data_IF_165385197508
#
_entry.id   IF_165385197508
#
_cell.length_a   1.000
_cell.length_b   1.000
_cell.length_c   1.000
_cell.angle_alpha   90.00
_cell.angle_beta   90.00
_cell.angle_gamma   90.00
#
_symmetry.space_group_name_H-M   'P 1'
#
loop_
_entity.id
_entity.type
_entity.pdbx_description
1 polymer ?
#
# COMPACT_ATOMS: atom_id res chain seq x y z
N UNK A 1 83.73 -25.52 -44.54
CA UNK A 1 83.59 -24.65 -43.75
C UNK A 1 81.91 -24.65 -42.80
N UNK A 2 82.21 -25.06 -41.78
CA UNK A 2 80.98 -25.59 -41.02
C UNK A 2 80.91 -24.05 -39.62
N UNK A 3 80.07 -23.38 -39.78
CA UNK A 3 80.04 -22.59 -38.66
C UNK A 3 78.78 -22.95 -37.96
N UNK A 4 79.06 -23.06 -36.51
CA UNK A 4 78.09 -23.70 -35.33
C UNK A 4 77.97 -22.62 -34.48
N UNK A 5 76.50 -22.33 -34.25
CA UNK A 5 76.05 -21.46 -33.51
C UNK A 5 75.40 -21.81 -32.56
N UNK A 6 76.03 -21.52 -31.36
CA UNK A 6 76.00 -21.74 -30.12
C UNK A 6 74.13 -21.10 -30.14
N UNK A 7 73.08 -21.87 -28.96
CA UNK A 7 71.86 -20.58 -28.58
C UNK A 7 72.12 -20.86 -27.11
N UNK A 8 72.49 -19.46 -26.13
CA UNK A 8 72.63 -19.23 -25.12
C UNK A 8 71.38 -19.31 -24.33
N UNK A 9 71.52 -20.29 -23.19
CA UNK A 9 69.99 -20.16 -22.64
C UNK A 9 69.60 -19.32 -21.32
N UNK A 10 68.91 -18.49 -21.78
CA UNK A 10 68.18 -17.35 -21.00
C UNK A 10 67.79 -17.96 -19.70
N UNK A 11 68.03 -17.84 -18.37
CA UNK A 11 67.34 -18.53 -17.20
C UNK A 11 66.28 -17.29 -16.95
N UNK A 12 64.37 -17.77 -16.98
CA UNK A 12 63.54 -17.09 -16.87
C UNK A 12 63.46 -16.38 -15.42
N UNK A 13 63.50 -15.20 -14.67
CA UNK A 13 62.94 -14.90 -13.50
C UNK A 13 62.09 -15.88 -13.01
N UNK A 14 62.32 -16.32 -11.42
CA UNK A 14 61.09 -16.99 -10.56
C UNK A 14 59.89 -15.24 -10.53
N UNK A 15 58.80 -15.94 -11.15
CA UNK A 15 57.66 -15.13 -11.00
C UNK A 15 57.22 -15.59 -9.70
N UNK A 16 57.64 -14.92 -8.87
CA UNK A 16 57.03 -14.24 -7.36
C UNK A 16 55.30 -14.06 -7.81
N UNK A 17 54.30 -15.32 -7.52
CA UNK A 17 53.22 -15.51 -6.90
C UNK A 17 52.45 -14.73 -6.44
N UNK A 18 52.17 -13.48 -6.58
CA UNK A 18 51.36 -12.93 -5.61
C UNK A 18 49.99 -13.24 -5.46
N UNK A 19 50.02 -14.25 -4.25
CA UNK A 19 49.01 -14.62 -3.28
C UNK A 19 47.92 -13.88 -3.64
N UNK A 20 46.93 -14.05 -4.62
CA UNK A 20 45.67 -13.14 -4.86
C UNK A 20 44.77 -13.20 -3.14
N UNK A 21 44.72 -12.48 -2.50
CA UNK A 21 43.76 -12.39 -1.00
C UNK A 21 42.55 -12.92 -1.25
N UNK A 22 42.77 -13.80 -0.13
CA UNK A 22 41.60 -14.67 -0.03
C UNK A 22 40.44 -13.53 0.03
N UNK A 23 39.21 -13.84 -1.29
CA UNK A 23 37.83 -13.15 -0.49
C UNK A 23 36.79 -13.31 0.22
N UNK A 24 36.96 -12.68 0.75
CA UNK A 24 36.07 -12.53 2.54
C UNK A 24 34.22 -12.97 1.86
N UNK A 25 33.98 -14.20 1.75
CA UNK A 25 32.69 -14.33 1.71
C UNK A 25 32.17 -13.56 2.06
N UNK A 26 30.95 -12.56 1.71
CA UNK A 26 29.81 -12.26 2.04
C UNK A 26 28.53 -13.15 2.25
N UNK A 27 28.16 -13.08 3.90
CA UNK A 27 26.98 -13.65 4.52
C UNK A 27 26.30 -13.81 3.26
N UNK A 28 25.32 -15.17 3.53
CA UNK A 28 24.24 -15.13 2.19
C UNK A 28 23.64 -15.86 3.26
N UNK A 29 22.61 -15.13 4.46
CA UNK A 29 21.82 -16.11 5.35
C UNK A 29 20.44 -16.75 4.71
N UNK A 30 20.13 -16.05 3.91
CA UNK A 30 18.33 -16.66 3.11
C UNK A 30 18.82 -17.75 1.79
N UNK A 31 20.10 -17.51 1.53
CA UNK A 31 20.63 -18.71 0.77
C UNK A 31 19.77 -18.49 -0.67
N UNK A 32 19.78 -17.25 -1.12
CA UNK A 32 18.87 -17.53 -2.75
C UNK A 32 20.48 -16.89 -3.74
N UNK A 33 21.40 -17.02 -3.34
CA UNK A 33 22.41 -16.53 -4.08
C UNK A 33 22.94 -14.87 -3.93
N UNK A 34 22.49 -14.45 -3.23
CA UNK A 34 22.78 -12.81 -2.86
C UNK A 34 23.58 -12.62 -1.31
N UNK A 35 24.43 -12.18 -1.21
CA UNK A 35 24.79 -11.93 0.00
C UNK A 35 23.87 -10.55 0.75
N UNK A 36 23.52 -10.69 1.99
CA UNK A 36 22.52 -9.90 2.73
C UNK A 36 23.35 -8.53 2.80
N UNK A 37 23.99 -7.95 2.49
CA UNK A 37 24.46 -7.02 2.08
C UNK A 37 24.57 -5.99 0.89
N UNK A 38 24.35 -7.00 -0.32
CA UNK A 38 23.55 -7.11 -1.61
C UNK A 38 22.28 -6.71 -1.56
N UNK A 39 21.84 -7.54 -0.84
CA UNK A 39 20.26 -7.01 -1.01
C UNK A 39 20.08 -6.01 -0.17
N UNK A 40 20.37 -5.83 1.09
CA UNK A 40 19.79 -4.51 1.62
C UNK A 40 20.76 -2.81 0.90
N UNK A 41 21.72 -3.53 -0.07
CA UNK A 41 22.06 -2.21 -0.94
C UNK A 41 20.84 -2.27 -2.28
N UNK A 42 20.86 -3.23 -2.41
CA UNK A 42 19.73 -3.01 -3.51
C UNK A 42 18.15 -2.25 -3.11
N UNK A 43 17.69 -2.84 -2.15
CA UNK A 43 16.59 -2.46 -1.28
C UNK A 43 16.29 -0.59 -1.03
N UNK A 44 18.00 -0.43 -0.39
CA UNK A 44 17.70 0.90 -0.05
C UNK A 44 18.28 1.75 -1.45
N UNK A 45 18.95 1.16 -2.57
CA UNK A 45 18.99 2.40 -3.95
C UNK A 45 17.69 2.40 -4.43
N UNK A 46 17.08 1.42 -4.42
CA UNK A 46 15.35 1.33 -5.25
C UNK A 46 14.32 1.46 -4.42
N UNK A 47 14.98 2.10 -3.05
CA UNK A 47 13.59 2.53 -2.13
C UNK A 47 12.04 3.29 -2.83
N UNK A 48 10.79 3.04 -2.82
CA UNK A 48 10.19 3.57 -3.49
C UNK A 48 9.78 4.71 -2.75
N UNK A 49 9.43 6.08 -3.40
CA UNK A 49 9.08 7.34 -2.57
C UNK A 49 7.08 7.01 -2.63
N UNK A 50 7.03 6.65 -1.59
CA UNK A 50 5.60 5.93 -0.94
C UNK A 50 5.15 7.60 -0.81
N UNK A 51 3.75 7.67 -1.48
CA UNK A 51 2.61 9.18 -1.26
C UNK A 51 1.27 8.05 -0.35
N UNK A 52 1.01 8.34 0.69
CA UNK A 52 0.00 7.92 1.83
C UNK A 52 -1.29 9.08 1.75
N UNK A 53 -2.38 8.64 2.19
CA UNK A 53 -3.24 9.90 2.72
C UNK A 53 -3.24 10.37 3.57
N UNK A 54 -2.89 11.38 4.03
CA UNK A 54 -2.39 12.38 5.09
C UNK A 54 -3.52 11.65 6.77
N UNK A 55 -4.90 11.21 6.25
CA UNK A 55 -5.54 11.04 7.35
C UNK A 55 -6.13 9.27 6.68
N UNK A 56 -5.21 8.80 6.64
CA UNK A 56 -5.50 7.10 6.88
C UNK A 56 -5.75 6.66 8.19
N UNK A 57 -6.59 5.57 7.83
CA UNK A 57 -7.22 5.14 9.08
C UNK A 57 -6.15 4.19 10.12
N UNK A 58 -5.08 3.59 9.43
CA UNK A 58 -4.23 2.84 9.37
C UNK A 58 -2.64 4.02 9.94
N UNK A 59 -2.85 5.00 9.98
CA UNK A 59 -1.70 5.88 10.07
C UNK A 59 -0.76 5.59 8.96
N UNK A 60 0.00 5.14 9.05
CA UNK A 60 1.61 4.46 8.29
C UNK A 60 1.41 2.72 8.46
N UNK A 61 2.74 2.39 7.44
CA UNK A 61 2.80 0.91 7.65
C UNK A 61 3.47 0.59 8.93
N UNK A 62 3.34 -0.40 9.17
CA UNK A 62 3.10 -1.10 10.51
C UNK A 62 4.33 -2.16 10.71
N UNK A 63 5.45 -1.99 11.98
CA UNK A 63 6.34 -2.63 12.18
C UNK A 63 5.68 -3.59 12.97
N UNK A 64 6.39 -4.53 12.73
CA UNK A 64 5.90 -6.09 13.36
C UNK A 64 6.66 -6.82 14.30
N UNK A 65 6.49 -7.66 15.26
CA UNK A 65 7.23 -8.50 16.44
C UNK A 65 8.50 -9.32 16.07
N UNK A 66 9.69 -9.23 15.95
CA UNK A 66 10.25 -9.57 15.58
C UNK A 66 10.45 -11.09 16.10
N UNK A 67 10.48 -12.48 15.56
CA UNK A 67 11.11 -13.93 16.21
C UNK A 67 9.47 -14.48 16.49
N UNK A 68 8.53 -14.19 16.43
CA UNK A 68 7.17 -14.74 16.42
C UNK A 68 6.39 -14.54 15.26
N UNK A 69 5.83 -15.85 15.01
CA UNK A 69 4.81 -16.37 13.76
C UNK A 69 3.65 -15.68 13.54
N UNK A 70 3.13 -15.14 14.65
CA UNK A 70 1.92 -14.21 14.71
C UNK A 70 2.15 -13.11 14.67
N UNK A 71 1.68 -12.40 13.74
CA UNK A 71 1.75 -11.40 12.71
C UNK A 71 0.96 -10.11 14.04
N UNK A 72 2.16 -9.94 14.88
CA UNK A 72 1.53 -8.53 15.76
C UNK A 72 2.32 -7.61 15.55
N UNK A 73 1.80 -6.08 15.47
CA UNK A 73 2.07 -4.91 15.37
C UNK A 73 2.17 -4.50 16.44
N UNK A 74 4.25 -4.13 16.82
CA UNK A 74 4.92 -3.01 17.36
C UNK A 74 4.29 -1.68 17.26
N UNK A 75 4.31 -1.23 15.84
CA UNK A 75 4.23 0.61 15.86
C UNK A 75 3.65 0.81 14.24
N UNK A 76 3.05 2.00 14.39
CA UNK A 76 2.21 2.31 12.66
C UNK A 76 3.65 3.46 12.69
N UNK A 77 4.85 3.23 11.96
CA UNK A 77 5.95 4.23 12.04
C UNK A 77 6.48 4.25 10.88
N UNK A 78 5.86 3.92 9.71
CA UNK A 78 6.29 3.69 8.61
C UNK A 78 7.98 2.59 7.69
N UNK A 79 7.53 1.35 8.64
CA UNK A 79 8.58 0.64 8.15
C UNK A 79 8.33 -0.26 6.97
N UNK A 80 8.78 -0.37 6.05
CA UNK A 80 8.80 -0.98 4.99
C UNK A 80 9.75 -2.16 4.97
N UNK A 81 8.75 -3.76 4.55
CA UNK A 81 9.60 -4.67 4.02
C UNK A 81 10.01 -4.88 2.76
N UNK A 82 11.35 -5.73 2.51
CA UNK A 82 11.96 -5.62 1.08
C UNK A 82 12.23 -7.13 1.57
N UNK A 83 12.27 -8.18 0.04
CA UNK A 83 12.64 -8.77 -0.08
C UNK A 83 13.42 -8.94 -1.87
N UNK A 84 14.54 -9.36 -1.85
CA UNK A 84 15.38 -9.44 -2.62
C UNK A 84 15.42 -10.75 -3.64
N UNK A 85 15.26 -11.68 -4.71
CA UNK A 85 15.74 -12.80 -4.90
C UNK A 85 16.29 -12.59 -6.59
N UNK A 86 17.01 -13.42 -6.92
CA UNK A 86 17.41 -13.86 -8.03
C UNK A 86 16.14 -14.28 -9.68
N UNK A 87 15.91 -13.46 -10.23
CA UNK A 87 15.11 -13.59 -11.14
C UNK A 87 15.88 -14.41 -12.61
N UNK A 88 16.55 -14.32 -12.55
CA UNK A 88 17.52 -15.45 -13.37
C UNK A 88 18.15 -14.94 -14.12
N UNK A 89 19.52 -15.10 -15.03
CA UNK A 89 19.93 -14.34 -15.99
C UNK A 89 19.66 -14.13 -17.36
N UNK A 90 19.47 -12.60 -17.52
CA UNK A 90 19.02 -12.36 -18.45
C UNK A 90 19.81 -12.88 -20.11
N UNK A 91 18.70 -12.80 -21.13
CA UNK A 91 19.27 -13.05 -22.32
C UNK A 91 21.12 -12.79 -22.68
N UNK A 92 21.13 -11.39 -22.42
CA UNK A 92 22.37 -10.69 -22.58
C UNK A 92 23.22 -11.38 -21.37
N UNK A 93 23.17 -12.14 -20.48
CA UNK A 93 24.29 -12.70 -19.48
C UNK A 93 24.47 -11.55 -18.64
N UNK A 94 23.62 -10.91 -18.32
CA UNK A 94 23.46 -9.47 -16.95
C UNK A 94 22.51 -10.52 -16.15
N UNK A 95 22.91 -10.24 -14.87
CA UNK A 95 21.92 -10.91 -13.76
C UNK A 95 21.23 -9.80 -13.37
N UNK A 96 19.87 -10.23 -13.25
CA UNK A 96 18.83 -9.60 -12.45
C UNK A 96 18.14 -9.94 -11.29
N UNK A 97 17.78 -8.83 -11.04
CA UNK A 97 16.94 -9.25 -9.53
C UNK A 97 15.89 -8.44 -9.11
N UNK A 98 14.82 -9.02 -8.81
CA UNK A 98 13.56 -8.32 -8.43
C UNK A 98 13.60 -8.29 -6.75
N UNK A 99 13.16 -6.88 -6.83
CA UNK A 99 13.13 -6.12 -5.56
C UNK A 99 11.75 -6.18 -5.26
N UNK A 100 10.89 -6.72 -4.02
CA UNK A 100 10.05 -6.49 -3.81
C UNK A 100 9.69 -5.77 -3.00
N UNK A 101 8.73 -4.43 -2.41
CA UNK A 101 8.37 -3.90 -1.27
C UNK A 101 7.59 -3.74 -0.87
N UNK A 102 6.92 -5.06 0.51
CA UNK A 102 5.94 -4.65 1.27
C UNK A 102 5.30 -3.47 2.29
N UNK A 103 4.12 -2.93 2.21
CA UNK A 103 3.95 -2.42 2.96
C UNK A 103 2.92 -2.64 3.94
N UNK A 104 3.19 -2.74 5.14
CA UNK A 104 2.38 -4.39 5.90
C UNK A 104 1.32 -3.07 6.73
N UNK A 105 0.39 -3.35 6.63
CA UNK A 105 -0.55 -2.30 7.99
C UNK A 105 -1.15 -3.33 8.82
N UNK A 106 -1.21 -2.89 9.68
CA UNK A 106 -2.37 -2.81 10.96
C UNK A 106 -3.84 -3.40 10.00
N UNK A 107 -4.56 -2.32 9.52
CA UNK A 107 -5.99 -2.93 9.39
C UNK A 107 -6.13 -2.11 7.59
N UNK A 108 -6.92 -2.98 6.77
CA UNK A 108 -7.73 -2.34 6.01
C UNK A 108 -8.85 -2.13 6.05
N UNK A 109 -9.35 -0.02 5.81
CA UNK A 109 -10.39 0.08 6.81
C UNK A 109 -11.07 0.32 5.58
N UNK A 110 -10.92 -0.15 4.43
CA UNK A 110 -11.98 0.53 3.17
C UNK A 110 -13.40 -0.30 3.77
N UNK A 111 -14.46 -0.16 2.97
CA UNK A 111 -15.75 -0.22 2.81
C UNK A 111 -15.93 -2.18 3.81
N UNK A 112 -14.73 -2.70 3.33
CA UNK A 112 -14.41 -4.17 3.68
C UNK A 112 -13.91 -4.68 4.59
N UNK A 113 -12.86 -3.96 5.55
CA UNK A 113 -12.06 -3.55 6.05
C UNK A 113 -11.64 -4.82 6.84
N UNK A 114 -10.35 -5.48 6.97
CA UNK A 114 -9.73 -6.60 8.08
C UNK A 114 -8.73 -6.20 8.73
N UNK A 115 -8.12 -6.95 9.76
CA UNK A 115 -7.47 -6.76 10.34
C UNK A 115 -6.20 -7.09 9.43
N UNK A 116 -4.88 -6.55 9.61
CA UNK A 116 -3.72 -7.07 8.43
C UNK A 116 -3.77 -6.71 7.39
N UNK A 117 -3.28 -6.11 7.33
CA UNK A 117 -3.47 -5.86 5.17
C UNK A 117 -1.85 -5.51 4.36
N UNK A 118 -1.68 -6.46 3.60
CA UNK A 118 -0.20 -6.36 3.03
C UNK A 118 -0.52 -6.36 1.26
N UNK A 119 0.10 -4.76 1.13
CA UNK A 119 0.02 -4.65 -0.55
C UNK A 119 1.70 -4.13 -0.92
N UNK A 120 2.18 -4.17 -1.60
CA UNK A 120 3.68 -3.91 -2.29
C UNK A 120 3.63 -3.78 -3.87
N UNK A 121 4.81 -3.56 -3.89
CA UNK A 121 5.26 -2.68 -5.39
C UNK A 121 6.69 -3.44 -5.33
N UNK A 122 7.23 -3.63 -6.93
CA UNK A 122 7.86 -4.63 -7.26
C UNK A 122 8.93 -3.51 -8.53
N UNK A 123 9.98 -3.88 -8.60
CA UNK A 123 11.02 -3.72 -9.12
C UNK A 123 12.35 -4.81 -10.02
N UNK A 124 12.57 -4.81 -11.08
CA UNK A 124 13.34 -5.88 -11.67
C UNK A 124 14.63 -4.74 -12.15
N UNK A 125 15.35 -5.19 -11.73
CA UNK A 125 17.13 -4.12 -11.78
C UNK A 125 17.91 -5.81 -12.60
N UNK A 126 18.45 -4.84 -12.93
CA UNK A 126 19.91 -5.16 -13.96
C UNK A 126 21.02 -4.46 -13.79
N UNK A 127 22.10 -5.69 -13.20
CA UNK A 127 23.47 -4.90 -13.32
C UNK A 127 24.08 -4.60 -14.88
N UNK A 128 24.52 -3.95 -14.81
CA UNK A 128 24.89 -3.19 -15.49
C UNK A 128 26.71 -4.39 -15.39
N UNK A 129 26.62 -4.70 -17.17
CA UNK A 129 28.30 -5.25 -17.60
C UNK A 129 29.56 -4.31 -17.80
N UNK A 130 29.64 -3.86 -16.77
CA UNK A 130 30.90 -2.52 -16.91
C UNK A 130 32.35 -3.13 -15.88
N UNK A 131 32.40 -4.46 -15.19
CA UNK A 131 33.26 -4.85 -14.70
C UNK A 131 33.40 -4.69 -13.69
N UNK A 132 32.65 -3.59 -12.77
CA UNK A 132 32.69 -3.50 -11.20
C UNK A 132 32.61 -4.86 -10.20
N UNK A 133 32.89 -4.61 -9.27
CA UNK A 133 33.03 -5.70 -8.28
C UNK A 133 31.88 -5.99 -8.10
N UNK A 134 31.21 -4.48 -7.37
CA UNK A 134 29.71 -4.41 -6.80
C UNK A 134 28.22 -4.11 -8.37
N UNK A 135 29.17 -3.76 -9.12
CA UNK A 135 28.06 -3.34 -10.69
C UNK A 135 27.13 -2.00 -10.21
N UNK A 136 27.31 -1.54 -11.69
CA UNK A 136 26.26 -0.76 -10.99
C UNK A 136 24.89 -1.26 -11.82
N UNK A 137 23.86 -0.79 -10.92
CA UNK A 137 21.98 -1.47 -10.77
C UNK A 137 21.54 -0.44 -11.28
N UNK A 138 20.58 -0.86 -12.29
CA UNK A 138 19.71 0.38 -12.50
C UNK A 138 18.09 -0.69 -12.70
N UNK A 139 17.13 0.21 -12.11
CA UNK A 139 15.93 -0.35 -12.70
C UNK A 139 15.69 -0.65 -14.38
N UNK A 140 14.67 -1.90 -14.72
CA UNK A 140 14.25 -1.71 -15.75
C UNK A 140 12.54 -1.77 -15.62
N UNK A 141 12.11 -2.63 -15.21
CA UNK A 141 10.38 -2.45 -15.31
C UNK A 141 9.96 -1.89 -13.63
N UNK A 142 8.70 -1.00 -13.18
CA UNK A 142 8.35 -1.33 -12.10
C UNK A 142 6.56 -1.82 -12.24
N UNK A 143 6.53 -2.26 -11.02
CA UNK A 143 5.20 -3.12 -10.59
C UNK A 143 4.73 -2.23 -9.66
N UNK A 144 3.22 -2.05 -9.32
CA UNK A 144 2.57 -1.93 -8.30
C UNK A 144 0.69 -2.89 -8.58
N UNK A 145 0.85 -3.16 -7.09
CA UNK A 145 -0.28 -4.27 -6.87
C UNK A 145 -1.22 -3.02 -6.67
N UNK A 146 -2.30 -2.91 -7.27
CA UNK A 146 -3.50 -2.52 -7.10
C UNK A 146 -5.00 -3.31 -7.03
N UNK A 147 -4.95 -3.50 -5.96
CA UNK A 147 -6.31 -5.23 -6.05
C UNK A 147 -6.09 -6.52 -6.54
N UNK A 148 -4.73 -6.67 -6.32
CA UNK A 148 -3.85 -7.95 -6.85
C UNK A 148 -4.64 -8.88 -6.50
N UNK A 149 -5.57 -9.73 -7.65
CA UNK A 149 -5.73 -11.43 -7.56
C UNK A 149 -7.38 -11.41 -7.42
N UNK A 150 -8.02 -9.65 -7.10
CA UNK A 150 -9.38 -9.71 -6.89
C UNK A 150 -10.51 -9.25 -8.31
N UNK A 151 -11.60 -9.21 -8.34
CA UNK A 151 -11.92 -9.04 -9.55
C UNK A 151 -12.20 -7.53 -10.10
N UNK A 152 -11.32 -6.55 -9.43
CA UNK A 152 -10.91 -5.30 -9.41
C UNK A 152 -9.96 -5.45 -10.20
N UNK A 153 -8.93 -5.87 -10.06
CA UNK A 153 -7.36 -6.51 -10.10
C UNK A 153 -6.83 -4.69 -11.61
N UNK A 154 -6.20 -4.01 -10.68
CA UNK A 154 -5.76 -2.46 -11.57
C UNK A 154 -4.19 -2.50 -11.52
N UNK A 155 -3.75 -3.41 -11.04
CA UNK A 155 -2.19 -3.65 -10.98
C UNK A 155 -1.67 -3.07 -12.14
N UNK A 156 -0.46 -2.62 -11.94
CA UNK A 156 0.04 -1.43 -12.93
C UNK A 156 1.64 -2.19 -13.36
N UNK A 157 2.03 -2.18 -14.01
CA UNK A 157 3.52 -2.36 -14.94
C UNK A 157 3.90 -1.08 -15.62
N UNK A 158 4.96 -0.84 -15.82
CA UNK A 158 6.31 0.55 -16.66
C UNK A 158 7.30 0.14 -16.42
N UNK A 159 7.77 0.73 -17.19
CA UNK A 159 9.22 0.75 -18.09
C UNK A 159 10.01 1.71 -16.79
N UNK A 160 10.81 1.58 -16.12
CA UNK A 160 11.65 2.41 -14.96
C UNK A 160 11.81 3.89 -15.47
N UNK A 161 12.42 4.02 -17.20
CA UNK A 161 12.45 5.54 -17.89
C UNK A 161 10.56 5.70 -17.14
N UNK A 162 9.82 5.13 -17.87
CA UNK A 162 8.48 5.95 -17.72
C UNK A 162 8.04 7.10 -16.77
N UNK A 163 8.36 5.87 -15.60
CA UNK A 163 8.14 6.58 -13.91
C UNK A 163 9.46 7.39 -13.17
N UNK A 164 10.10 7.72 -14.76
CA UNK A 164 11.83 8.26 -13.62
C UNK A 164 12.18 7.66 -13.26
N UNK A 165 12.37 6.24 -12.47
CA UNK A 165 12.94 5.68 -11.30
C UNK A 165 13.62 4.40 -12.10
N UNK A 166 14.75 5.24 -12.73
CA UNK A 166 15.93 3.88 -13.33
C UNK A 166 17.22 4.11 -12.60
N UNK A 167 17.60 4.61 -12.02
CA UNK A 167 18.41 4.82 -10.65
C UNK A 167 18.24 4.95 -9.49
N UNK A 168 16.76 5.17 -9.31
CA UNK A 168 15.96 5.12 -7.62
C UNK A 168 14.74 4.63 -7.94
N UNK A 169 14.17 4.44 -6.70
CA UNK A 169 12.66 4.21 -6.24
C UNK A 169 11.95 4.98 -7.13
N UNK A 170 10.74 4.32 -7.90
CA UNK A 170 9.42 4.87 -7.90
C UNK A 170 8.48 5.43 -6.90
N UNK A 171 8.40 6.70 -7.79
CA UNK A 171 7.09 7.43 -7.00
C UNK A 171 5.64 6.48 -6.96
N UNK A 172 5.29 6.46 -5.61
CA UNK A 172 4.15 5.28 -5.67
C UNK A 172 2.96 5.65 -5.04
N UNK A 173 1.64 5.71 -5.03
CA UNK A 173 0.70 6.30 -4.65
C UNK A 173 -0.29 4.99 -3.54
N UNK A 174 -0.63 5.28 -2.52
CA UNK A 174 -1.15 4.79 -1.90
C UNK A 174 -2.33 4.93 -1.48
N UNK A 175 -3.41 4.95 -2.26
CA UNK A 175 -4.91 4.64 -1.76
C UNK A 175 -5.43 4.65 -0.38
N UNK A 176 -5.87 5.66 0.62
CA UNK A 176 -6.29 5.02 1.42
C UNK A 176 -7.15 4.43 2.16
N UNK A 177 -7.08 3.57 3.21
CA UNK A 177 -7.78 2.58 3.63
C UNK A 177 -8.33 1.46 2.71
N UNK A 178 -8.10 1.17 1.65
CA UNK A 178 -7.26 0.25 0.67
C UNK A 178 -6.16 -0.43 0.74
N UNK A 179 -5.06 0.91 0.87
CA UNK A 179 -3.68 0.75 0.25
C UNK A 179 -3.35 0.16 -0.56
N UNK A 180 -4.25 0.02 -1.90
CA UNK A 180 -3.60 -0.25 -3.44
C UNK A 180 -2.86 0.45 -3.54
N UNK A 181 -1.48 -0.34 -4.70
CA UNK A 181 -0.61 0.64 -4.82
C UNK A 181 -0.56 1.03 -6.40
N UNK A 182 -0.02 2.45 -6.75
CA UNK A 182 -0.44 2.85 -7.89
C UNK A 182 0.77 3.47 -8.60
N UNK A 183 1.21 3.17 -9.84
CA UNK A 183 2.61 4.40 -10.55
C UNK A 183 2.11 5.48 -11.06
N UNK A 184 0.96 5.99 -10.93
CA UNK A 184 0.51 7.53 -11.12
C UNK A 184 -0.70 7.61 -10.20
N UNK A 185 -0.66 8.90 -10.36
CA UNK A 185 -1.65 9.91 -9.14
C UNK A 185 -3.48 9.71 -9.98
N UNK A 186 -3.10 9.54 -11.11
CA UNK A 186 -3.99 9.65 -11.95
C UNK A 186 -4.94 8.11 -11.95
N UNK A 187 -4.78 7.38 -12.19
CA UNK A 187 -4.84 5.78 -11.87
C UNK A 187 -5.59 5.73 -10.70
N UNK A 188 -4.56 6.39 -9.38
CA UNK A 188 -5.23 6.38 -7.95
C UNK A 188 -6.28 7.04 -7.81
N UNK A 189 -6.90 7.76 -8.67
CA UNK A 189 -7.89 8.63 -8.32
C UNK A 189 -9.10 8.04 -8.89
N UNK A 190 -8.72 7.02 -10.42
CA UNK A 190 -9.77 6.47 -10.85
C UNK A 190 -9.17 5.15 -10.66
N UNK A 191 -8.79 4.29 -9.60
CA UNK A 191 -8.87 3.32 -9.01
C UNK A 191 -10.31 2.16 -8.67
N UNK A 192 -10.20 1.10 -8.41
CA UNK A 192 -11.24 0.10 -8.44
C UNK A 192 -12.07 0.94 -7.12
N UNK A 193 -13.16 0.88 -7.16
CA UNK A 193 -14.27 1.11 -5.83
C UNK A 193 -13.96 2.36 -4.87
N UNK A 194 -13.83 2.36 -4.43
CA UNK A 194 -13.39 3.25 -2.99
C UNK A 194 -12.03 4.02 -3.14
N UNK A 195 -11.03 3.79 -4.61
CA UNK A 195 -9.72 4.35 -4.36
C UNK A 195 -9.68 5.46 -4.28
N UNK A 196 -8.79 6.51 -3.87
CA UNK A 196 -8.77 7.66 -3.96
C UNK A 196 -7.23 8.22 -3.43
N UNK A 197 -6.83 9.32 -4.28
CA UNK A 197 -5.96 9.98 -3.75
C UNK A 197 -5.55 11.50 -3.70
N UNK A 198 -6.18 11.66 -2.58
CA UNK A 198 -6.43 13.34 -2.06
C UNK A 198 -5.78 13.29 -1.32
N UNK A 199 -5.35 14.69 -1.07
CA UNK A 199 -4.37 15.03 0.17
C UNK A 199 -3.07 14.39 0.95
N UNK A 200 -2.60 13.90 -0.34
CA UNK A 200 -1.62 12.67 -0.52
C UNK A 200 -0.27 13.54 0.53
N UNK A 201 0.31 13.21 0.99
CA UNK A 201 1.35 13.52 1.93
C UNK A 201 2.67 12.23 1.81
N UNK A 202 3.99 12.70 1.43
CA UNK A 202 5.34 11.81 0.77
C UNK A 202 5.48 10.96 2.62
N UNK A 203 5.16 9.62 2.56
CA UNK A 203 6.00 8.57 3.95
C UNK A 203 7.19 8.60 3.41
N UNK A 204 7.36 8.94 5.66
CA UNK A 204 8.62 9.03 5.58
C UNK A 204 9.10 7.66 6.15
N UNK A 205 9.91 7.21 5.43
CA UNK A 205 10.23 5.67 5.68
C UNK A 205 11.26 5.45 6.07
N UNK A 206 11.08 5.20 7.74
CA UNK A 206 11.96 4.58 9.35
C UNK A 206 13.00 4.25 8.95
N UNK A 207 12.54 2.98 7.83
CA UNK A 207 13.55 1.86 7.84
C UNK A 207 12.99 0.65 6.54
N UNK A 208 13.96 -0.14 6.08
CA UNK A 208 13.80 -0.84 5.33
C UNK A 208 14.18 -2.63 6.19
N UNK A 209 13.25 -3.21 6.15
CA UNK A 209 13.87 -4.85 6.51
C UNK A 209 14.14 -5.55 5.51
N UNK A 210 14.83 -6.17 5.55
CA UNK A 210 15.07 -7.43 4.57
C UNK A 210 14.20 -8.58 5.33
N UNK A 211 13.14 -9.40 4.85
CA UNK A 211 12.53 -10.51 5.15
C UNK A 211 13.44 -11.36 4.87
N UNK A 212 14.36 -11.91 3.52
CA UNK A 212 14.89 -12.74 3.34
C UNK A 212 13.76 -13.59 2.55
N UNK A 213 14.15 -14.73 2.38
CA UNK A 213 13.12 -16.20 1.44
C UNK A 213 12.23 -16.60 2.31
N UNK A 214 10.96 -17.34 1.98
CA UNK A 214 9.64 -17.61 2.74
C UNK A 214 10.65 -18.92 3.45
N UNK A 215 11.11 -19.90 3.27
CA UNK A 215 12.01 -20.75 3.50
C UNK A 215 13.64 -20.23 4.59
N UNK A 216 13.66 -18.92 4.90
CA UNK A 216 14.84 -18.80 5.06
C UNK A 216 14.47 -17.08 5.72
N UNK A 217 13.57 -16.81 6.47
CA UNK A 217 13.59 -15.54 6.92
C UNK A 217 14.40 -14.57 7.33
N UNK A 218 14.36 -13.41 7.05
CA UNK A 218 15.86 -12.95 7.60
C UNK A 218 15.51 -11.49 8.96
N UNK A 219 16.20 -11.45 9.24
CA UNK A 219 15.74 -10.29 10.34
C UNK A 219 14.48 -10.42 11.51
N UNK A 220 14.56 -11.55 11.98
CA UNK A 220 13.26 -12.46 12.23
C UNK A 220 12.24 -12.20 12.00
N UNK A 221 11.80 -12.37 10.40
CA UNK A 221 10.90 -12.03 9.99
C UNK A 221 9.63 -13.30 10.32
N UNK A 222 9.35 -14.22 11.16
CA UNK A 222 9.07 -15.22 10.93
C UNK A 222 7.76 -15.35 11.41
N UNK A 223 7.04 -14.01 11.08
CA UNK A 223 5.55 -13.76 10.56
C UNK A 223 5.35 -13.89 9.49
N UNK A 224 6.03 -13.82 8.03
CA UNK A 224 5.87 -14.02 6.79
C UNK A 224 5.50 -15.10 6.44
N UNK A 225 5.77 -16.40 7.12
CA UNK A 225 4.75 -17.77 7.20
C UNK A 225 3.55 -17.93 7.95
N UNK A 226 3.31 -16.81 8.21
CA UNK A 226 1.93 -16.97 8.86
C UNK A 226 0.25 -16.76 8.01
N UNK A 227 -0.30 -17.66 8.38
CA UNK A 227 -1.71 -17.87 7.57
C UNK A 227 -3.11 -16.84 7.75
N UNK A 228 -2.37 -15.85 8.72
CA UNK A 228 -3.48 -14.91 9.30
C UNK A 228 -3.33 -13.84 8.09
N UNK A 229 -2.34 -13.40 7.23
CA UNK A 229 -2.68 -12.66 6.00
C UNK A 229 -1.79 -13.65 4.59
N UNK A 230 -1.54 -12.68 3.27
CA UNK A 230 -1.42 -13.52 2.29
C UNK A 230 0.38 -13.09 1.77
N UNK A 231 0.78 -12.81 2.61
CA UNK A 231 2.40 -12.01 2.29
C UNK A 231 2.94 -13.61 2.35
N UNK A 232 3.37 -14.77 2.39
CA UNK A 232 3.75 -15.89 1.77
C UNK A 232 3.38 -15.53 0.36
N UNK A 233 2.11 -16.02 -0.10
CA UNK A 233 1.76 -16.33 -1.47
C UNK A 233 2.45 -14.59 -2.39
N UNK A 234 2.30 -13.60 -1.88
CA UNK A 234 2.74 -12.46 -2.54
C UNK A 234 4.26 -12.55 -2.87
N UNK A 235 5.16 -12.90 -1.62
CA UNK A 235 6.63 -13.63 -1.76
C UNK A 235 7.02 -14.36 -2.36
N UNK A 236 6.43 -15.25 -3.41
CA UNK A 236 6.58 -16.28 -3.85
C UNK A 236 6.46 -16.18 -5.17
N UNK A 237 6.00 -14.98 -6.00
CA UNK A 237 5.75 -14.96 -7.28
C UNK A 237 6.21 -13.74 -7.95
N UNK A 238 6.68 -13.99 -9.29
CA UNK A 238 7.48 -12.76 -9.86
C UNK A 238 6.45 -12.10 -10.51
N UNK A 239 6.89 -10.71 -10.13
CA UNK A 239 5.06 -9.63 -11.06
C UNK A 239 6.15 -9.11 -12.26
N UNK A 240 7.11 -9.81 -12.81
CA UNK A 240 7.44 -9.54 -14.35
C UNK A 240 7.63 -10.80 -15.16
N UNK A 241 6.14 -11.47 -15.58
CA UNK A 241 6.36 -12.77 -16.21
C UNK A 241 6.28 -12.13 -17.77
N UNK A 242 7.07 -12.98 -18.40
CA UNK A 242 7.93 -12.88 -19.83
C UNK A 242 6.54 -12.00 -20.78
N UNK A 243 5.31 -13.00 -20.71
CA UNK A 243 4.36 -12.67 -21.20
C UNK A 243 4.05 -10.62 -21.12
N UNK A 244 3.00 -10.69 -20.03
CA UNK A 244 3.48 -9.07 -19.25
C UNK A 244 4.54 -8.03 -19.64
N UNK A 245 5.98 -8.16 -19.91
CA UNK A 245 6.88 -7.82 -20.01
C UNK A 245 6.48 -7.48 -21.94
N UNK A 246 6.62 -8.48 -22.58
CA UNK A 246 6.28 -8.84 -24.11
C UNK A 246 5.41 -7.98 -24.55
N UNK A 247 4.61 -7.78 -23.45
CA UNK A 247 3.36 -6.44 -24.39
C UNK A 247 3.69 -5.26 -23.88
N UNK A 248 4.25 -5.28 -22.46
CA UNK A 248 4.63 -3.29 -22.18
C UNK A 248 5.58 -3.12 -23.63
N UNK A 249 6.59 -4.12 -24.03
CA UNK A 249 7.32 -3.66 -24.58
C UNK A 249 7.07 -3.17 -26.17
N UNK A 250 6.07 -3.63 -26.49
CA UNK A 250 5.59 -3.14 -27.82
C UNK A 250 4.49 -1.74 -27.98
N UNK A 251 3.81 -1.63 -26.40
CA UNK A 251 3.16 -0.33 -25.60
C UNK A 251 4.29 0.94 -25.89
N UNK A 252 3.69 2.43 -26.27
CA UNK A 252 4.50 3.47 -26.13
C UNK A 252 5.69 3.08 -25.07
N UNK A 253 6.95 4.34 -25.21
CA UNK A 253 7.26 4.24 -24.29
C UNK A 253 6.95 4.81 -22.63
N UNK A 254 6.31 5.64 -22.79
CA UNK A 254 5.88 6.99 -21.79
C UNK A 254 4.43 5.86 -21.25
N UNK A 255 3.77 4.95 -21.67
CA UNK A 255 2.84 4.81 -21.11
C UNK A 255 2.77 3.62 -20.04
N UNK A 256 2.17 3.65 -19.11
CA UNK A 256 1.92 2.99 -17.92
C UNK A 256 1.08 2.10 -18.41
N UNK A 257 1.17 0.43 -18.07
CA UNK A 257 0.22 -0.47 -18.90
C UNK A 257 -0.71 -1.20 -17.56
N UNK A 258 -2.18 -1.27 -17.71
CA UNK A 258 -2.47 -2.45 -17.04
C UNK A 258 -1.77 -3.76 -16.85
N UNK A 259 -1.37 -4.36 -15.48
CA UNK A 259 -0.62 -5.65 -15.43
C UNK A 259 -1.36 -7.22 -16.11
N UNK A 260 -2.34 -7.10 -16.33
CA UNK A 260 -3.46 -8.17 -16.71
C UNK A 260 -3.85 -7.25 -18.30
N UNK A 261 -4.25 -8.05 -19.27
CA UNK A 261 -4.56 -7.79 -20.32
C UNK A 261 -6.39 -7.73 -20.51
N UNK A 262 -6.64 -6.72 -20.81
CA UNK A 262 -8.08 -6.22 -20.52
C UNK A 262 -8.79 -5.90 -19.35
N UNK A 263 -9.92 -4.86 -19.82
CA UNK A 263 -10.37 -4.23 -18.52
C UNK A 263 -11.51 -5.24 -17.89
N UNK A 264 -11.76 -5.84 -16.26
CA UNK A 264 -13.29 -6.60 -16.25
C UNK A 264 -14.30 -5.33 -16.43
N UNK A 265 -15.24 -5.95 -17.27
CA UNK A 265 -16.14 -5.66 -17.89
C UNK A 265 -16.96 -4.97 -16.12
N UNK A 266 -16.64 -6.27 -15.43
CA UNK A 266 -16.88 -5.84 -13.74
C UNK A 266 -16.74 -4.21 -13.15
N UNK A 267 -15.56 -3.92 -13.64
CA UNK A 267 -14.96 -2.53 -12.84
C UNK A 267 -15.93 -1.76 -13.16
N UNK A 268 -16.82 -1.19 -13.89
CA UNK A 268 -17.58 -0.30 -14.60
C UNK A 268 -19.10 -0.63 -13.58
N UNK A 269 -19.24 -2.11 -13.52
CA UNK A 269 -20.38 -2.00 -12.43
C UNK A 269 -19.78 -1.77 -10.80
N UNK A 270 -18.70 -2.12 -10.53
CA UNK A 270 -18.39 -2.10 -9.52
C UNK A 270 -17.87 -0.49 -8.64
N UNK A 271 -17.51 0.36 -10.17
CA UNK A 271 -17.20 1.37 -9.47
C UNK A 271 -18.82 2.56 -9.11
N UNK A 272 -19.57 1.89 -10.02
CA UNK A 272 -21.28 2.45 -10.33
C UNK A 272 -21.66 2.18 -8.53
N UNK A 273 -21.23 0.79 -8.02
CA UNK A 273 -22.23 -0.11 -6.66
C UNK A 273 -21.27 0.79 -5.66
N UNK A 274 -19.89 1.06 -5.91
CA UNK A 274 -19.34 1.85 -4.38
C UNK A 274 -19.96 3.20 -4.29
N UNK A 275 -19.95 3.93 -5.70
CA UNK A 275 -20.82 5.34 -6.04
C UNK A 275 -22.21 5.27 -5.44
N UNK A 276 -23.25 4.22 -5.44
CA UNK A 276 -24.36 3.74 -5.19
C UNK A 276 -24.62 3.44 -3.59
N UNK A 277 -23.64 2.96 -2.94
CA UNK A 277 -23.44 2.06 -1.60
C UNK A 277 -23.37 3.06 -0.68
N UNK A 278 -22.06 4.01 -1.29
CA UNK A 278 -21.48 5.46 -0.27
C UNK A 278 -22.75 6.57 -0.77
N UNK A 279 -23.51 6.91 -1.74
CA UNK A 279 -25.25 7.74 -1.91
C UNK A 279 -26.01 6.89 -0.69
N UNK A 280 -26.03 5.87 -0.82
CA UNK A 280 -27.18 5.20 0.36
C UNK A 280 -26.69 5.43 1.39
N UNK A 281 -25.20 5.36 2.31
CA UNK A 281 -25.05 5.44 3.37
C UNK A 281 -25.05 6.56 3.92
N UNK A 282 -24.49 7.56 2.91
CA UNK A 282 -24.69 9.23 3.26
C UNK A 282 -26.38 9.43 2.97
N UNK A 283 -26.91 8.69 2.40
CA UNK A 283 -28.19 8.67 2.44
C UNK A 283 -28.89 8.83 3.78
N UNK A 284 -28.77 7.66 4.77
CA UNK A 284 -28.64 7.01 5.76
C UNK A 284 -28.40 7.87 6.50
N UNK A 285 -27.40 8.53 6.91
CA UNK A 285 -27.25 9.93 7.69
C UNK A 285 -27.88 11.46 6.78
N UNK A 286 -28.39 11.53 6.27
CA UNK A 286 -29.36 12.66 5.92
C UNK A 286 -30.06 12.06 6.21
N UNK A 287 -30.67 11.11 6.10
CA UNK A 287 -32.23 10.57 6.80
C UNK A 287 -32.07 10.76 8.06
N UNK A 288 -31.58 10.36 8.72
CA UNK A 288 -31.00 10.15 10.35
C UNK A 288 -30.86 11.91 10.87
N UNK A 289 -30.07 12.02 10.42
CA UNK A 289 -30.14 13.79 10.57
C UNK A 289 -31.48 14.51 10.10
N UNK A 290 -32.66 14.17 8.95
CA UNK A 290 -34.02 14.63 8.82
C UNK A 290 -34.51 14.20 9.89
N UNK A 291 -34.63 12.81 10.13
CA UNK A 291 -35.64 12.10 11.60
C UNK A 291 -35.23 13.04 12.79
N UNK A 292 -34.31 13.52 13.00
CA UNK A 292 -33.83 14.45 13.54
C UNK A 292 -34.49 15.68 14.21
N UNK A 293 -34.43 16.57 12.81
CA UNK A 293 -35.07 17.60 12.69
C UNK A 293 -36.45 17.41 12.55
N UNK A 294 -37.38 16.31 11.89
CA UNK A 294 -38.70 16.31 12.23
C UNK A 294 -38.63 16.06 13.55
N UNK A 295 -38.23 14.94 14.49
CA UNK A 295 -38.41 14.61 15.55
C UNK A 295 -38.71 15.77 16.79
N UNK A 296 -37.66 16.97 16.47
CA UNK A 296 -37.71 18.44 16.65
C UNK A 296 -38.47 19.37 17.00
N UNK A 297 -39.30 19.58 15.34
CA UNK A 297 -40.23 19.72 14.97
C UNK A 297 -41.36 19.39 15.23
N UNK A 298 -41.65 18.13 15.48
CA UNK A 298 -43.28 17.55 15.79
C UNK A 298 -43.06 17.72 17.78
N UNK A 299 -42.26 18.01 18.51
CA UNK A 299 -42.07 17.85 19.10
C UNK A 299 -42.60 19.11 19.60
N UNK A 300 -41.99 20.69 19.03
CA UNK A 300 -42.68 21.55 18.94
C UNK A 300 -43.94 22.02 18.86
N UNK A 301 -43.70 21.26 17.81
CA UNK A 301 -45.36 21.52 17.19
C UNK A 301 -46.70 20.92 17.68
N UNK A 302 -46.45 19.80 18.90
CA UNK A 302 -47.13 19.32 19.83
C UNK A 302 -47.03 19.95 21.21
N UNK A 303 -46.32 20.40 21.59
CA UNK A 303 -45.92 21.95 22.67
C UNK A 303 -46.74 22.83 22.45
N UNK A 304 -46.58 23.66 21.18
CA UNK A 304 -47.65 24.34 20.71
C UNK A 304 -48.96 24.18 21.04
N UNK A 305 -49.61 22.94 20.52
CA UNK A 305 -51.02 22.40 20.65
C UNK A 305 -51.38 22.03 21.84
N UNK A 306 -50.46 21.90 22.62
CA UNK A 306 -51.17 21.69 24.12
C UNK A 306 -51.09 22.92 24.65
N UNK A 307 -50.60 24.35 24.45
CA UNK A 307 -50.24 25.33 25.14
C UNK A 307 -52.00 26.05 24.75
N UNK A 308 -51.66 26.10 23.51
CA UNK A 308 -53.41 26.28 22.97
C UNK A 308 -54.08 25.82 23.36
N UNK A 309 -54.31 24.20 23.24
CA UNK A 309 -55.45 23.41 24.13
C UNK A 309 -55.69 24.18 25.68
N UNK A 310 -54.77 24.18 26.15
CA UNK A 310 -54.64 24.86 27.86
C UNK A 310 -55.14 26.00 27.74
N UNK A 311 -54.88 27.13 26.91
CA UNK A 311 -55.35 28.47 26.58
C UNK A 311 -56.66 28.26 26.38
N UNK A 312 -57.25 27.82 25.97
CA UNK A 312 -58.58 27.81 25.21
C UNK A 312 -59.46 27.08 26.20
N UNK A 313 -59.07 25.47 26.81
CA UNK A 313 -60.11 25.34 28.09
C UNK A 313 -59.58 26.31 29.22
N UNK A 314 -58.91 27.07 29.59
CA UNK A 314 -58.60 28.21 30.41
C UNK A 314 -59.77 29.37 30.08
N UNK A 315 -59.88 29.53 28.87
CA UNK A 315 -60.59 30.41 28.32
C UNK A 315 -62.27 30.16 28.47
N UNK A 316 -62.76 28.80 28.11
CA UNK A 316 -63.93 28.26 28.02
C UNK A 316 -64.40 28.49 29.57
N UNK A 317 -63.31 27.55 30.65
CA UNK A 317 -63.99 27.69 32.09
C UNK A 317 -64.05 29.66 32.37
N UNK A 318 -63.43 29.97 32.41
CA UNK A 318 -63.92 31.58 32.38
C UNK A 318 -64.72 31.95 31.66
N UNK A 319 -65.13 31.98 30.43
CA UNK A 319 -66.79 32.37 30.17
C UNK A 319 -67.59 31.79 30.79
N UNK A 320 -67.80 30.05 31.26
CA UNK A 320 -68.66 29.64 31.99
C UNK A 320 -68.86 30.15 33.20
N UNK A 321 -68.16 30.31 33.85
CA UNK A 321 -68.07 30.89 35.26
C UNK A 321 -68.66 32.61 35.69
N UNK A 322 -68.26 33.07 34.50
CA UNK A 322 -68.84 34.55 34.44
C UNK A 322 -70.19 34.20 34.36
N UNK A 323 -70.90 33.29 32.84
CA UNK A 323 -72.05 33.31 32.56
C UNK A 323 -73.12 32.75 33.82
N UNK A 324 -72.16 32.10 34.73
CA UNK A 324 -72.82 31.51 35.88
C UNK A 324 -72.52 32.48 36.97
N UNK A 325 -72.26 33.14 37.12
CA UNK A 325 -72.03 34.14 38.10
C UNK A 325 -71.30 33.41 39.29
N UNK A 326 -70.36 32.77 39.37
CA UNK A 326 -69.53 32.28 40.09
C UNK A 326 -68.75 33.12 40.23
N UNK A 327 -68.71 33.94 41.62
CA UNK A 327 -67.61 34.86 41.86
C UNK A 327 -66.31 34.03 42.34
N UNK A 328 -65.22 34.06 41.73
CA UNK A 328 -64.01 33.67 41.95
C UNK A 328 -63.31 33.10 43.50
N UNK A 329 -63.26 32.17 43.82
CA UNK A 329 -62.91 31.92 45.40
C UNK A 329 -61.90 32.45 45.44
N UNK A 330 -61.41 33.55 46.19
CA UNK A 330 -60.41 33.91 46.69
C UNK A 330 -59.50 33.30 47.14
N UNK A 331 -58.48 33.19 46.33
CA UNK A 331 -57.39 31.60 45.90
C UNK A 331 -56.74 32.19 47.59
N UNK A 332 -56.82 31.60 48.55
CA UNK A 332 -55.74 31.51 49.49
C UNK A 332 -54.31 31.17 49.27
N UNK A 333 -53.14 32.16 49.07
CA UNK A 333 -51.93 31.65 48.81
C UNK A 333 -51.53 30.45 49.85
N UNK A 334 -51.11 29.17 49.66
CA UNK A 334 -50.58 28.71 50.39
C UNK A 334 -49.42 29.38 51.20
N UNK A 335 -49.53 29.46 52.54
CA UNK A 335 -48.17 29.47 53.18
C UNK A 335 -47.42 28.43 52.69
N UNK A 336 -46.17 29.22 52.53
CA UNK A 336 -44.71 28.47 52.39
C UNK A 336 -44.36 27.83 53.92
#
# INVERSE_FOLDING_TARGET
>A
MLAFFGYASLRSPAAYAMQEPAQVELPDTDRDGLSDEVEQALLSQFEPAFWVGKNDCSNLPSEFSRDVKTPTVEREDGTIYGQAFVSGLAKTGSQTVELHYYHLWKTDCGEHGHPLDTEHVAALVRRADDGSAFGHWTAVYWYAAAHENTVCDVSQIARASTVDAVDHGAKVWISPGKHASYLSESFCREGCGADRCEAMVPLKTTKIVNLGEIGHPMNGSLFVSSTAWPLAAKMSSTNFPAETIARLEVMPRNDVALFNAGRHPAQGVIAVSGSTGGAILNSGENTTGAIGVAGDSTGNALEKSYRNTKHALGASVRSVGKALHVTPKSSEKPEE
#
